data_IF_820864256266
#
_entry.id   IF_820864256266
#
_cell.length_a   1.000
_cell.length_b   1.000
_cell.length_c   1.000
_cell.angle_alpha   90.00
_cell.angle_beta   90.00
_cell.angle_gamma   90.00
#
_symmetry.space_group_name_H-M   'P 1'
#
loop_
_entity.id
_entity.type
_entity.pdbx_description
1 polymer ?
#
# COMPACT_ATOMS: atom_id res chain seq x y z
N UNK A 1 -14.92 15.58 44.27
CA UNK A 1 -15.41 15.72 43.64
C UNK A 1 -14.69 15.83 42.13
N UNK A 2 -15.28 14.61 41.11
CA UNK A 2 -13.90 14.58 40.17
C UNK A 2 -14.85 15.61 38.86
N UNK A 3 -13.59 15.87 38.67
CA UNK A 3 -14.08 17.11 37.28
C UNK A 3 -14.15 16.46 35.72
N UNK A 4 -14.93 15.91 35.25
CA UNK A 4 -15.63 15.44 34.09
C UNK A 4 -14.50 15.85 32.64
N UNK A 5 -13.81 15.06 32.03
CA UNK A 5 -13.40 15.24 30.85
C UNK A 5 -14.08 15.87 29.94
N UNK A 6 -13.95 16.74 29.30
CA UNK A 6 -14.96 17.21 27.98
C UNK A 6 -14.30 16.40 26.25
N UNK A 7 -15.39 16.16 25.67
CA UNK A 7 -15.12 14.99 24.45
C UNK A 7 -14.09 15.59 23.62
N UNK A 8 -12.98 15.40 22.97
CA UNK A 8 -12.19 15.66 21.92
C UNK A 8 -13.02 16.38 20.76
N UNK A 9 -13.32 17.47 20.29
CA UNK A 9 -13.73 17.20 19.00
C UNK A 9 -13.06 16.87 17.49
N UNK A 10 -13.68 15.94 16.63
CA UNK A 10 -13.56 15.68 15.25
C UNK A 10 -12.86 16.69 14.50
N UNK A 11 -11.94 16.69 13.95
CA UNK A 11 -10.82 17.36 13.14
C UNK A 11 -12.01 17.24 11.75
N UNK A 12 -12.39 18.32 11.36
CA UNK A 12 -13.41 18.28 9.82
C UNK A 12 -11.93 17.55 8.49
N UNK A 13 -13.36 17.00 8.46
CA UNK A 13 -12.24 16.08 6.75
C UNK A 13 -12.10 17.48 6.00
N UNK A 14 -11.02 17.66 5.09
CA UNK A 14 -10.85 18.48 4.76
C UNK A 14 -11.09 18.21 2.68
N UNK A 15 -11.71 18.48 2.31
CA UNK A 15 -12.44 17.86 0.61
C UNK A 15 -11.58 17.63 -0.19
N UNK A 16 -11.67 16.13 -0.61
CA UNK A 16 -11.17 15.81 -1.96
C UNK A 16 -10.64 16.34 -2.92
N UNK A 17 -9.68 16.91 -3.66
CA UNK A 17 -10.00 17.33 -5.17
C UNK A 17 -10.52 16.74 -6.06
N UNK A 18 -11.24 17.51 -7.00
CA UNK A 18 -11.88 16.37 -7.86
C UNK A 18 -11.07 15.65 -8.71
N UNK A 19 -11.29 14.73 -8.88
CA UNK A 19 -10.62 13.25 -9.51
C UNK A 19 -9.99 13.56 -11.08
N UNK A 20 -9.05 13.31 -11.64
CA UNK A 20 -8.95 13.34 -12.60
C UNK A 20 -9.17 12.54 -14.08
N UNK A 21 -9.78 12.57 -14.54
CA UNK A 21 -10.27 11.56 -15.66
C UNK A 21 -9.27 10.86 -15.80
N UNK A 22 -9.61 9.58 -16.30
CA UNK A 22 -9.08 7.80 -15.87
C UNK A 22 -7.77 8.26 -16.99
N UNK A 23 -6.84 8.42 -17.20
CA UNK A 23 -6.15 7.98 -17.97
C UNK A 23 -6.56 6.28 -18.89
N UNK A 24 -6.20 6.34 -19.91
CA UNK A 24 -6.48 4.70 -20.21
C UNK A 24 -5.81 3.79 -19.86
N UNK A 25 -6.40 2.57 -19.90
CA UNK A 25 -5.21 1.52 -19.05
C UNK A 25 -4.44 1.24 -19.89
N UNK A 26 -3.39 0.31 -19.19
CA UNK A 26 -2.79 0.01 -20.12
C UNK A 26 -2.46 -1.15 -20.85
N UNK A 27 -1.59 -1.26 -22.48
CA UNK A 27 -1.68 -2.20 -23.02
C UNK A 27 -1.85 -3.76 -22.21
N UNK A 28 -2.92 -4.47 -22.10
CA UNK A 28 -2.65 -5.91 -21.22
C UNK A 28 -2.35 -7.01 -22.47
N UNK A 29 -1.56 -7.76 -22.16
CA UNK A 29 -1.32 -9.48 -22.72
C UNK A 29 -2.69 -9.90 -22.87
N UNK A 30 -2.94 -11.36 -23.64
CA UNK A 30 -3.80 -11.86 -23.74
C UNK A 30 -4.32 -12.39 -22.73
N UNK A 31 -3.63 -12.93 -22.09
CA UNK A 31 -3.50 -13.88 -20.75
C UNK A 31 -3.69 -13.02 -19.90
N UNK A 32 -3.30 -11.77 -19.58
CA UNK A 32 -3.62 -10.90 -18.71
C UNK A 32 -5.86 -10.52 -18.62
N UNK A 33 -6.28 -10.40 -19.88
CA UNK A 33 -7.69 -10.55 -20.06
C UNK A 33 -8.87 -11.31 -19.61
N UNK A 34 -8.63 -11.50 -18.06
CA UNK A 34 -9.21 -12.42 -17.37
C UNK A 34 -10.36 -11.26 -16.48
N UNK A 35 -11.79 -11.64 -16.21
CA UNK A 35 -12.33 -10.93 -14.96
C UNK A 35 -11.47 -10.56 -14.06
N UNK A 36 -10.62 -11.92 -13.50
CA UNK A 36 -10.00 -11.49 -11.59
C UNK A 36 -8.60 -10.75 -12.17
N UNK A 37 -7.98 -10.72 -12.85
CA UNK A 37 -7.49 -9.97 -13.29
C UNK A 37 -7.85 -8.53 -13.63
N UNK A 38 -8.63 -7.97 -13.95
CA UNK A 38 -9.35 -7.14 -14.16
C UNK A 38 -9.68 -6.12 -12.76
N UNK A 39 -10.47 -7.23 -12.18
CA UNK A 39 -10.70 -7.13 -10.55
C UNK A 39 -9.75 -6.56 -9.69
N UNK A 40 -8.34 -7.48 -9.75
CA UNK A 40 -6.81 -7.10 -9.14
C UNK A 40 -6.43 -6.11 -9.72
N UNK A 41 -6.46 -5.59 -10.91
CA UNK A 41 -5.50 -4.44 -11.26
C UNK A 41 -6.08 -3.42 -11.06
N UNK A 42 -7.57 -3.48 -10.73
CA UNK A 42 -8.17 -1.72 -10.23
C UNK A 42 -7.80 -1.59 -8.98
N UNK A 43 -7.99 -3.19 -7.55
CA UNK A 43 -7.59 -2.88 -6.54
C UNK A 43 -5.99 -2.09 -6.13
N UNK A 44 -5.25 -2.93 -7.34
CA UNK A 44 -3.54 -3.02 -7.49
C UNK A 44 -3.45 -1.32 -8.04
N UNK A 45 -3.69 -0.83 -8.72
CA UNK A 45 -3.74 0.45 -9.08
C UNK A 45 -4.07 1.37 -7.84
N UNK A 46 -5.67 1.44 -7.61
CA UNK A 46 -5.88 1.88 -5.88
C UNK A 46 -4.80 2.18 -5.43
N UNK A 47 -4.25 1.29 -4.63
CA UNK A 47 -3.20 1.01 -3.44
C UNK A 47 -1.62 1.46 -3.85
N UNK A 48 -1.13 1.34 -4.76
CA UNK A 48 -0.24 1.43 -5.16
C UNK A 48 0.08 2.42 -6.49
N UNK A 49 -0.90 3.04 -6.92
CA UNK A 49 -0.85 4.31 -8.13
C UNK A 49 -0.84 3.70 -9.19
N UNK A 50 -1.91 4.13 -10.09
CA UNK A 50 -2.14 3.40 -11.68
C UNK A 50 -0.63 3.65 -12.78
N UNK A 51 0.10 4.74 -12.14
CA UNK A 51 1.38 5.13 -13.31
C UNK A 51 2.40 3.87 -12.89
N UNK A 52 2.25 3.75 -11.51
CA UNK A 52 3.65 2.91 -11.04
C UNK A 52 2.70 0.83 -11.88
N UNK A 53 1.75 1.00 -11.61
CA UNK A 53 1.47 -1.04 -11.26
C UNK A 53 0.99 -0.84 -12.97
N UNK A 54 0.74 0.31 -14.34
CA UNK A 54 0.43 0.18 -15.06
C UNK A 54 1.57 -0.31 -16.38
N UNK A 55 2.89 0.87 -15.94
CA UNK A 55 4.59 0.43 -15.94
C UNK A 55 5.08 -1.02 -15.64
N UNK A 56 4.61 -1.38 -15.09
CA UNK A 56 5.36 -2.97 -14.56
C UNK A 56 4.07 -3.77 -15.17
N UNK A 57 2.48 -3.92 -15.61
CA UNK A 57 2.18 -4.44 -16.10
C UNK A 57 2.87 -4.77 -18.14
N UNK A 58 3.18 -3.58 -18.20
CA UNK A 58 3.27 -3.34 -19.32
C UNK A 58 4.46 -4.21 -20.21
N UNK A 59 5.73 -3.91 -19.09
CA UNK A 59 6.88 -4.10 -19.13
C UNK A 59 7.33 -5.90 -19.02
N UNK A 60 5.83 -6.40 -18.51
CA UNK A 60 6.32 -7.92 -18.10
C UNK A 60 6.53 -8.89 -19.26
N UNK A 61 7.58 -8.86 -19.24
CA UNK A 61 8.41 -10.08 -20.33
C UNK A 61 7.42 -11.59 -20.29
N UNK A 62 7.85 -12.51 -21.19
CA UNK A 62 7.31 -13.75 -21.34
C UNK A 62 7.58 -14.72 -19.69
N UNK A 63 8.73 -14.03 -19.29
CA UNK A 63 9.68 -14.93 -18.13
C UNK A 63 8.63 -14.43 -16.99
N UNK A 64 8.05 -13.26 -16.72
CA UNK A 64 7.81 -12.35 -15.72
C UNK A 64 5.89 -12.95 -15.85
N UNK A 65 5.65 -12.79 -16.78
CA UNK A 65 3.88 -13.02 -17.19
C UNK A 65 2.97 -13.90 -15.97
N UNK A 66 3.66 -14.95 -15.72
CA UNK A 66 2.72 -15.89 -15.09
C UNK A 66 2.86 -15.21 -13.70
N UNK A 67 3.81 -14.87 -12.91
CA UNK A 67 4.21 -13.94 -12.17
C UNK A 67 2.74 -12.86 -11.86
N UNK A 68 3.25 -12.00 -12.58
CA UNK A 68 2.50 -10.95 -12.71
C UNK A 68 0.81 -11.40 -13.29
N UNK A 69 -0.05 -11.98 -13.54
CA UNK A 69 -0.84 -12.48 -13.70
C UNK A 69 -1.05 -13.24 -11.97
N UNK A 70 -0.46 -14.11 -11.87
CA UNK A 70 -0.89 -15.03 -10.48
C UNK A 70 -0.84 -13.32 -9.24
N UNK A 71 0.01 -12.80 -9.29
CA UNK A 71 0.26 -11.75 -8.28
C UNK A 71 -0.87 -10.88 -8.56
N UNK A 72 -1.54 -10.35 -9.63
CA UNK A 72 -2.58 -9.53 -9.56
C UNK A 72 -4.01 -10.25 -9.30
N UNK A 73 -4.19 -11.30 -10.13
CA UNK A 73 -5.48 -12.31 -9.78
C UNK A 73 -5.61 -12.74 -8.13
N UNK A 74 -4.46 -13.54 -7.67
CA UNK A 74 -4.58 -13.88 -6.68
C UNK A 74 -4.46 -13.09 -5.64
N UNK A 75 -3.26 -12.11 -4.78
CA UNK A 75 -3.11 -11.10 -3.77
C UNK A 75 -4.06 -10.23 -4.01
N UNK A 76 -3.85 -9.51 -5.32
CA UNK A 76 -4.95 -8.33 -5.20
C UNK A 76 -5.91 -8.51 -5.40
N UNK A 77 -6.50 -9.57 -6.43
CA UNK A 77 -8.03 -9.76 -6.95
C UNK A 77 -8.65 -10.82 -5.66
N UNK A 78 -8.02 -11.34 -4.92
CA UNK A 78 -8.61 -12.44 -4.14
C UNK A 78 -8.20 -11.92 -2.55
N UNK A 79 -6.73 -11.64 -2.37
CA UNK A 79 -6.75 -11.50 -0.60
C UNK A 79 -7.05 -9.79 -0.58
N UNK A 80 -6.91 -8.96 -1.27
CA UNK A 80 -6.98 -7.89 -1.39
C UNK A 80 -8.61 -7.16 -0.99
N UNK A 81 -9.60 -7.98 -1.77
CA UNK A 81 -11.01 -7.74 -2.00
C UNK A 81 -11.25 -8.60 -0.86
N UNK A 82 -10.95 -9.49 -0.11
CA UNK A 82 -11.88 -10.42 0.71
C UNK A 82 -12.56 -9.39 2.04
N UNK A 83 -13.58 -9.76 2.69
CA UNK A 83 -14.58 -8.16 3.28
C UNK A 83 -14.05 -8.45 4.74
N UNK A 84 -12.75 -9.09 5.47
CA UNK A 84 -12.83 -9.32 6.77
C UNK A 84 -11.80 -8.46 7.37
N UNK A 85 -11.28 -7.53 6.41
CA UNK A 85 -9.96 -6.53 6.69
C UNK A 85 -10.27 -5.16 5.66
N UNK A 86 -10.64 -4.18 6.02
CA UNK A 86 -10.49 -3.12 4.75
C UNK A 86 -8.77 -2.78 4.61
N UNK A 87 -9.05 -1.92 3.39
CA UNK A 87 -7.32 -2.12 2.71
C UNK A 87 -6.53 -1.40 3.50
N UNK A 88 -6.76 -0.52 4.56
CA UNK A 88 -5.98 0.61 5.35
C UNK A 88 -5.39 -0.67 6.20
N UNK A 89 -6.23 -1.99 7.32
CA UNK A 89 -5.79 -2.16 8.04
C UNK A 89 -4.71 -3.48 7.06
N UNK A 90 -5.45 -3.98 5.66
CA UNK A 90 -4.34 -4.48 5.34
C UNK A 90 -2.65 -3.77 4.79
N UNK A 91 -2.35 -2.67 4.68
CA UNK A 91 -1.55 -2.10 4.42
C UNK A 91 -1.07 -1.80 5.76
N UNK A 92 -1.15 -1.40 7.03
CA UNK A 92 -0.46 -1.94 8.34
C UNK A 92 -0.08 -3.69 8.28
N UNK A 93 -0.68 -4.14 8.08
CA UNK A 93 0.14 -5.32 7.66
C UNK A 93 0.62 -6.00 7.14
N UNK A 94 0.80 -5.56 5.90
CA UNK A 94 1.83 -5.64 4.92
C UNK A 94 3.11 -4.76 5.74
N UNK A 95 2.64 -3.99 6.04
CA UNK A 95 4.19 -2.93 6.60
C UNK A 95 5.03 -3.13 7.27
N UNK A 96 4.27 -4.14 8.79
CA UNK A 96 4.73 -4.97 9.35
C UNK A 96 5.46 -6.33 9.05
N UNK A 97 5.03 -7.23 7.73
CA UNK A 97 5.50 -8.37 7.60
C UNK A 97 6.51 -8.25 6.39
N UNK A 98 6.98 -6.95 5.66
CA UNK A 98 7.74 -6.26 4.81
C UNK A 98 9.35 -5.99 5.76
N UNK A 99 8.43 -5.14 6.57
CA UNK A 99 9.66 -5.07 7.26
C UNK A 99 10.25 -6.06 8.30
N UNK A 100 9.52 -6.96 8.97
CA UNK A 100 10.14 -7.68 9.23
C UNK A 100 10.62 -8.89 8.84
N UNK A 101 10.24 -9.18 7.60
CA UNK A 101 10.79 -10.24 6.46
C UNK A 101 12.21 -9.68 5.36
N UNK A 102 12.38 -8.52 6.16
CA UNK A 102 13.42 -7.41 5.35
C UNK A 102 13.54 -7.07 4.07
N UNK A 103 12.39 -6.96 3.41
CA UNK A 103 11.80 -6.68 2.35
C UNK A 103 11.88 -4.90 1.64
N UNK A 104 12.97 -4.13 1.37
CA UNK A 104 12.96 -2.77 1.26
C UNK A 104 12.26 -2.18 0.13
N UNK A 105 12.56 -3.15 -0.68
CA UNK A 105 12.00 -2.17 -2.02
C UNK A 105 10.47 -2.72 -2.09
N UNK A 106 9.41 -3.26 -1.03
CA UNK A 106 8.31 -3.71 -1.57
C UNK A 106 7.91 -2.88 -0.32
N UNK A 107 8.62 -2.77 0.60
CA UNK A 107 8.18 -1.80 1.88
C UNK A 107 8.68 -0.65 1.19
N UNK A 108 8.93 0.40 0.55
CA UNK A 108 9.15 1.44 -0.04
C UNK A 108 8.11 1.81 -0.67
N UNK A 109 6.93 0.70 -1.54
CA UNK A 109 6.22 0.63 -2.51
C UNK A 109 4.74 0.67 -1.93
N UNK A 110 4.73 0.00 -0.43
CA UNK A 110 3.78 -0.04 0.04
C UNK A 110 3.23 0.86 1.24
N UNK A 111 4.51 1.20 1.71
CA UNK A 111 4.65 2.61 2.15
C UNK A 111 3.84 3.95 1.69
N UNK A 112 3.96 4.01 0.34
CA UNK A 112 3.11 5.29 -0.87
C UNK A 112 1.82 4.86 -0.13
N UNK A 113 1.69 3.07 -0.38
CA UNK A 113 0.11 2.81 -0.81
C UNK A 113 -0.59 2.71 0.38
N UNK A 114 0.27 2.48 1.98
CA UNK A 114 -0.88 2.93 3.09
C UNK A 114 -1.28 4.34 3.36
N UNK A 115 0.09 5.61 3.05
CA UNK A 115 -0.88 6.71 3.05
C UNK A 115 -2.01 7.09 1.72
N UNK A 116 -1.39 6.14 0.90
CA UNK A 116 -3.11 6.52 0.08
C UNK A 116 -3.82 5.53 0.46
N UNK A 117 -4.08 4.86 1.49
CA UNK A 117 -5.11 4.15 1.96
C UNK A 117 -5.45 4.68 3.56
N UNK A 118 -5.10 6.01 3.28
CA UNK A 118 -5.21 6.42 4.61
C UNK A 118 -4.43 6.29 6.04
N UNK A 119 -3.72 5.50 6.09
CA UNK A 119 -2.81 5.37 7.13
C UNK A 119 -1.56 6.64 7.34
N UNK A 120 -1.53 6.74 8.71
CA UNK A 120 -0.23 8.09 9.04
C UNK A 120 0.94 8.10 9.44
N UNK A 121 1.51 9.20 9.51
CA UNK A 121 2.73 8.62 9.32
C UNK A 121 2.97 8.18 10.67
N UNK A 122 2.20 8.64 11.75
CA UNK A 122 2.13 8.00 13.36
C UNK A 122 1.82 6.57 13.47
N UNK A 123 1.01 5.65 12.68
CA UNK A 123 0.25 5.07 12.47
C UNK A 123 1.88 3.95 12.21
N UNK A 124 2.34 4.61 11.31
CA UNK A 124 3.06 3.33 10.30
C UNK A 124 4.61 3.35 11.62
N UNK A 125 4.90 4.83 12.07
CA UNK A 125 6.05 4.70 13.54
C UNK A 125 5.34 3.97 14.05
N UNK A 126 4.47 3.51 14.72
CA UNK A 126 3.80 2.71 15.66
C UNK A 126 3.87 1.03 15.23
N UNK A 127 3.55 1.12 14.06
CA UNK A 127 3.85 -0.34 13.20
C UNK A 127 5.55 -0.77 13.30
N UNK A 128 5.86 -0.12 13.22
CA UNK A 128 7.47 -0.14 13.34
C UNK A 128 8.62 -0.30 14.63
N UNK A 129 7.47 0.55 15.53
CA UNK A 129 8.01 0.37 16.99
C UNK A 129 8.13 -1.35 17.43
N UNK A 130 6.54 -1.85 16.93
CA UNK A 130 5.97 -3.07 17.05
C UNK A 130 7.23 -4.10 16.28
N UNK A 131 7.07 -3.54 15.17
CA UNK A 131 8.44 -4.34 14.75
C UNK A 131 9.95 -4.85 15.34
N UNK A 132 10.43 -3.40 15.84
CA UNK A 132 11.19 -3.62 16.56
C UNK A 132 11.45 -4.68 18.19
N UNK A 133 9.87 -4.95 18.31
CA UNK A 133 9.95 -5.84 19.91
C UNK A 133 10.08 -7.17 19.37
N UNK A 134 8.91 -7.12 18.24
CA UNK A 134 8.50 -8.75 17.86
C UNK A 134 9.48 -9.32 17.16
N UNK A 135 9.88 -8.66 16.04
CA UNK A 135 11.20 -9.27 14.81
C UNK A 135 12.66 -8.70 15.18
N UNK A 136 12.63 -7.63 16.05
CA UNK A 136 14.09 -7.29 16.43
C UNK A 136 14.55 -6.21 16.02
N UNK A 137 15.06 -4.85 16.54
CA UNK A 137 15.83 -3.58 16.94
C UNK A 137 16.12 -3.26 15.36
N UNK A 138 17.22 -4.13 14.49
CA UNK A 138 18.03 -4.09 13.53
C UNK A 138 16.30 -4.08 12.29
N UNK A 139 15.50 -4.97 12.26
CA UNK A 139 14.40 -4.87 11.28
C UNK A 139 13.87 -3.76 11.43
N UNK A 140 13.25 -2.88 12.92
CA UNK A 140 12.50 -2.11 12.61
C UNK A 140 13.39 -0.58 12.17
N UNK A 141 14.88 -0.43 12.28
CA UNK A 141 15.49 0.31 12.26
C UNK A 141 15.82 0.23 10.66
N UNK A 142 15.81 -0.47 10.16
CA UNK A 142 15.67 -0.48 8.25
C UNK A 142 14.64 0.15 7.87
N UNK A 143 13.52 -0.79 8.75
CA UNK A 143 11.92 -0.12 8.31
C UNK A 143 11.81 1.71 8.42
N UNK A 144 12.57 1.96 9.79
CA UNK A 144 12.11 3.80 9.78
C UNK A 144 13.40 4.03 8.83
N UNK A 145 14.53 3.69 8.57
CA UNK A 145 15.31 4.61 7.67
C UNK A 145 14.90 4.69 6.22
N UNK A 146 14.24 3.45 5.78
CA UNK A 146 13.24 3.13 4.58
C UNK A 146 11.99 4.30 4.29
N UNK A 147 11.02 4.41 5.63
CA UNK A 147 10.23 5.55 5.16
C UNK A 147 10.79 6.76 5.28
N UNK A 148 11.74 7.16 6.22
CA UNK A 148 12.74 8.77 6.05
C UNK A 148 12.30 9.00 4.82
N UNK A 149 13.02 8.08 3.72
CA UNK A 149 13.56 8.20 2.49
C UNK A 149 12.21 8.56 1.65
N UNK A 150 11.25 7.70 1.84
CA UNK A 150 9.87 7.44 1.24
C UNK A 150 9.24 9.16 1.56
N UNK A 151 9.46 9.58 2.72
CA UNK A 151 8.49 11.05 3.15
C UNK A 151 9.12 11.81 2.90
N UNK A 152 10.60 11.88 2.68
CA UNK A 152 11.47 12.78 1.89
C UNK A 152 11.13 12.97 0.39
N UNK A 153 10.94 12.10 -0.23
CA UNK A 153 10.27 12.00 -1.87
C UNK A 153 8.85 12.29 -2.15
N UNK A 154 8.08 12.26 -1.41
CA UNK A 154 6.66 12.84 -0.84
C UNK A 154 6.40 13.88 -0.48
N UNK A 155 7.35 14.38 0.60
CA UNK A 155 7.26 15.98 1.02
C UNK A 155 8.39 17.02 -0.27
N UNK A 156 9.02 16.20 -1.15
CA UNK A 156 9.31 17.30 -2.53
C UNK A 156 8.49 17.12 -4.05
N UNK A 157 7.78 16.49 -3.78
CA UNK A 157 6.75 16.15 -4.96
C UNK A 157 5.21 17.05 -5.18
#
# INVERSE_FOLDING_TARGET
MAKAAKPASKPAAKASKPAAKPAAGPKLRKEFQTERFATGLAVRRAVLGAEYVDKSVEAATDFMADFQKMVTEFCWGEIWTRPGLVRRDRSLLNLAMLAALNRPNELKLHLKGALNNGVTRDEIKEVFMAVCVYAGVPAGLDAFKTAVEVFKEIDAA
#
